data_IF_970001485344
#
_entry.id   IF_970001485344
#
_cell.length_a   1.000
_cell.length_b   1.000
_cell.length_c   1.000
_cell.angle_alpha   90.00
_cell.angle_beta   90.00
_cell.angle_gamma   90.00
#
_symmetry.space_group_name_H-M   'P 1'
#
loop_
_entity.id
_entity.type
_entity.pdbx_description
1 polymer ?
#
# COMPACT_ATOMS: atom_id res chain seq x y z
N UNK A 1 77.26 54.89 -30.34
CA UNK A 1 76.56 53.72 -30.47
C UNK A 1 76.05 52.44 -30.05
N UNK A 2 75.43 52.11 -28.95
CA UNK A 2 75.51 50.96 -28.28
C UNK A 2 74.69 51.11 -27.07
N UNK A 3 73.82 51.86 -26.94
CA UNK A 3 72.69 51.86 -25.75
C UNK A 3 71.47 52.63 -25.52
N UNK A 4 70.74 51.79 -26.90
CA UNK A 4 69.25 51.72 -27.17
C UNK A 4 68.71 50.25 -27.58
N UNK A 5 69.58 49.36 -27.38
CA UNK A 5 68.76 48.19 -27.78
C UNK A 5 69.00 46.98 -26.59
N UNK A 6 68.55 47.56 -25.45
CA UNK A 6 68.35 46.55 -24.19
C UNK A 6 66.97 47.12 -23.60
N UNK A 7 65.75 46.86 -23.56
CA UNK A 7 64.69 46.95 -22.66
C UNK A 7 63.44 47.42 -23.92
N UNK A 8 63.17 46.34 -24.94
CA UNK A 8 61.73 46.10 -25.18
C UNK A 8 61.14 45.12 -24.26
N UNK A 9 60.04 45.43 -23.70
CA UNK A 9 59.21 44.80 -22.79
C UNK A 9 58.01 43.53 -24.00
N UNK A 10 58.42 42.49 -24.11
CA UNK A 10 57.52 41.68 -24.87
C UNK A 10 56.23 41.59 -24.30
N UNK A 11 54.96 41.41 -24.45
CA UNK A 11 53.54 41.53 -24.40
C UNK A 11 53.61 40.00 -24.03
N UNK A 12 52.73 39.72 -23.11
CA UNK A 12 53.09 38.29 -22.22
C UNK A 12 53.73 38.01 -20.92
N UNK A 13 53.92 38.49 -20.24
CA UNK A 13 54.22 38.59 -18.90
C UNK A 13 53.04 38.17 -18.07
N UNK A 14 53.45 36.59 -18.13
CA UNK A 14 52.48 36.03 -16.91
C UNK A 14 52.34 36.57 -15.97
N UNK A 15 51.25 37.44 -15.29
CA UNK A 15 50.88 38.08 -14.21
C UNK A 15 51.10 36.69 -12.72
N UNK A 16 51.19 36.79 -12.23
CA UNK A 16 51.74 35.34 -10.78
C UNK A 16 49.95 35.56 -10.46
N UNK A 17 49.26 34.20 -10.63
CA UNK A 17 48.01 34.04 -10.01
C UNK A 17 48.31 34.27 -9.05
N UNK A 18 46.88 35.23 -8.39
CA UNK A 18 46.72 35.22 -7.01
C UNK A 18 47.01 34.09 -6.58
N UNK A 19 47.65 34.01 -5.05
CA UNK A 19 47.94 32.76 -4.20
C UNK A 19 45.95 32.60 -3.92
N UNK A 20 45.55 31.27 -3.84
CA UNK A 20 44.09 31.35 -2.83
C UNK A 20 44.63 30.97 -1.83
N UNK A 21 43.94 31.65 -0.99
CA UNK A 21 43.66 31.86 0.56
C UNK A 21 43.81 29.94 1.04
N UNK A 22 44.95 29.80 1.75
CA UNK A 22 45.26 28.34 1.97
C UNK A 22 44.62 28.01 3.18
N UNK A 23 42.99 27.05 2.71
CA UNK A 23 42.30 26.82 3.71
C UNK A 23 42.91 25.85 4.97
N UNK A 24 42.74 26.25 6.16
CA UNK A 24 43.64 25.78 7.20
C UNK A 24 42.50 24.31 7.34
N UNK A 25 43.21 23.52 8.36
CA UNK A 25 42.55 22.48 8.58
C UNK A 25 41.32 22.73 9.84
N UNK A 26 41.36 23.37 10.20
CA UNK A 26 41.02 24.07 11.44
C UNK A 26 39.46 24.67 10.73
N UNK A 27 39.56 25.35 9.46
CA UNK A 27 38.20 25.91 8.57
C UNK A 27 38.17 24.41 7.85
N UNK A 28 38.42 23.66 7.42
CA UNK A 28 37.82 22.66 6.94
C UNK A 28 36.92 21.59 7.71
N UNK A 29 37.50 21.47 8.97
CA UNK A 29 36.60 21.17 9.94
C UNK A 29 35.64 22.01 10.78
N UNK A 30 35.44 23.05 10.39
CA UNK A 30 34.65 24.00 11.01
C UNK A 30 33.60 23.95 9.93
N UNK A 31 34.12 23.53 8.53
CA UNK A 31 33.32 23.57 7.29
C UNK A 31 32.48 22.08 7.87
N UNK A 32 32.99 21.28 7.50
CA UNK A 32 32.50 19.91 7.78
C UNK A 32 31.47 19.50 9.05
N UNK A 33 31.76 20.38 10.10
CA UNK A 33 30.51 20.28 11.92
C UNK A 33 30.10 21.18 11.19
N UNK A 34 29.51 21.88 10.46
CA UNK A 34 28.49 23.05 9.76
C UNK A 34 27.42 22.27 8.85
N UNK A 35 28.24 21.48 7.93
CA UNK A 35 27.55 20.94 7.03
C UNK A 35 27.23 19.40 7.50
N UNK A 36 27.79 18.90 8.75
CA UNK A 36 27.42 17.96 9.31
C UNK A 36 26.20 18.10 10.40
N UNK A 37 25.91 19.34 11.20
CA UNK A 37 24.85 20.16 11.66
C UNK A 37 23.59 20.45 10.78
N UNK A 38 23.80 20.84 9.82
CA UNK A 38 22.38 21.19 8.28
C UNK A 38 22.10 19.60 8.13
N UNK A 39 23.04 18.51 7.66
CA UNK A 39 22.40 17.42 7.96
C UNK A 39 21.54 17.01 8.81
N UNK A 40 22.39 16.85 10.02
CA UNK A 40 21.87 16.51 11.10
C UNK A 40 20.09 17.25 11.20
N UNK A 41 20.06 18.83 11.26
CA UNK A 41 18.85 19.31 11.47
C UNK A 41 17.71 19.30 10.26
N UNK A 42 18.04 18.79 8.95
CA UNK A 42 17.66 18.29 7.80
C UNK A 42 17.05 17.05 7.78
N UNK A 43 17.98 15.97 9.01
CA UNK A 43 16.74 14.57 8.80
C UNK A 43 15.60 14.59 9.76
N UNK A 44 14.78 14.09 9.08
CA UNK A 44 13.08 14.13 9.59
C UNK A 44 13.25 14.11 10.84
N UNK A 45 12.49 14.53 11.83
CA UNK A 45 12.26 13.97 13.60
C UNK A 45 11.44 12.97 13.25
N UNK A 46 12.19 12.01 14.17
CA UNK A 46 11.55 10.54 14.00
C UNK A 46 9.84 10.94 14.03
N UNK A 47 9.13 10.32 13.36
CA UNK A 47 7.17 10.44 13.51
C UNK A 47 7.12 9.89 14.83
N UNK A 48 6.05 10.50 15.19
CA UNK A 48 6.13 9.73 16.61
C UNK A 48 4.55 8.98 16.43
N UNK A 49 4.40 8.44 17.54
CA UNK A 49 2.74 7.08 17.55
C UNK A 49 2.27 7.64 16.68
N UNK A 50 1.41 9.07 17.49
CA UNK A 50 0.21 10.04 16.78
C UNK A 50 0.58 10.60 15.57
N UNK A 51 1.64 10.87 15.26
CA UNK A 51 1.82 11.37 13.59
C UNK A 51 1.56 10.01 12.66
N UNK A 52 1.70 9.02 12.79
CA UNK A 52 1.90 7.35 12.30
C UNK A 52 0.32 7.04 12.35
N UNK A 53 -0.05 7.53 13.26
CA UNK A 53 -1.50 7.06 13.02
C UNK A 53 -2.70 7.96 12.45
N UNK A 54 -2.53 9.36 12.64
CA UNK A 54 -2.60 9.82 11.84
C UNK A 54 -2.69 9.93 10.32
N UNK A 55 -1.55 9.40 10.12
CA UNK A 55 -1.06 9.34 8.53
C UNK A 55 -1.95 8.20 8.30
N UNK A 56 -1.85 7.13 8.81
CA UNK A 56 -2.88 5.80 8.46
C UNK A 56 -4.33 5.72 8.30
N UNK A 57 -5.10 6.83 9.09
CA UNK A 57 -6.10 7.00 8.96
C UNK A 57 -6.23 7.93 8.02
N UNK A 58 -5.21 8.71 7.65
CA UNK A 58 -5.60 10.10 5.93
C UNK A 58 -5.20 8.70 5.27
N UNK A 59 -4.36 7.63 4.98
CA UNK A 59 -4.44 6.37 3.84
C UNK A 59 -5.53 5.97 3.76
N UNK A 60 -6.01 5.25 5.14
CA UNK A 60 -7.28 4.55 4.66
C UNK A 60 -8.61 5.49 4.25
N UNK A 61 -8.23 6.99 4.21
CA UNK A 61 -9.37 7.76 4.03
C UNK A 61 -9.36 7.75 2.40
N UNK A 62 -8.28 8.02 1.46
CA UNK A 62 -8.21 7.77 0.89
C UNK A 62 -8.33 6.24 -0.09
N UNK A 63 -8.04 5.23 0.62
CA UNK A 63 -8.50 4.42 -0.10
C UNK A 63 -9.81 4.00 -0.10
N UNK A 64 -11.03 4.60 1.00
CA UNK A 64 -11.88 4.64 0.57
C UNK A 64 -12.66 5.13 -0.23
N UNK A 65 -11.91 6.42 -0.43
CA UNK A 65 -12.68 7.14 -1.58
C UNK A 65 -12.38 6.94 -2.92
N UNK A 66 -11.84 5.75 -2.95
CA UNK A 66 -11.28 4.91 -4.24
C UNK A 66 -12.38 4.11 -4.63
N UNK A 67 -12.27 3.19 -3.03
CA UNK A 67 -13.25 2.47 -3.20
C UNK A 67 -15.07 2.25 -3.28
N UNK A 68 -15.00 3.94 -3.20
CA UNK A 68 -15.96 4.37 -3.71
C UNK A 68 -17.40 3.99 -4.86
N UNK A 69 -16.65 4.65 -5.87
CA UNK A 69 -16.08 4.15 -7.20
C UNK A 69 -16.67 2.88 -7.47
N UNK A 70 -18.14 2.77 -8.03
CA UNK A 70 -18.45 1.18 -8.28
C UNK A 70 -17.23 0.63 -9.24
N UNK A 71 -16.55 1.46 -10.43
CA UNK A 71 -15.62 0.94 -11.38
C UNK A 71 -14.45 0.17 -10.61
N UNK A 72 -13.96 0.87 -9.53
CA UNK A 72 -13.07 0.51 -8.74
C UNK A 72 -12.47 -0.53 -8.91
N UNK A 73 -13.29 -1.46 -8.39
CA UNK A 73 -13.16 -2.85 -8.18
C UNK A 73 -12.50 -3.80 -9.46
N UNK A 74 -12.88 -3.23 -10.94
CA UNK A 74 -12.80 -3.66 -11.95
C UNK A 74 -11.08 -3.13 -12.53
N UNK A 75 -10.88 -1.92 -11.81
CA UNK A 75 -9.67 -1.66 -12.40
C UNK A 75 -8.25 -2.48 -12.35
N UNK A 76 -7.35 -2.36 -12.99
CA UNK A 76 -5.75 -2.69 -12.87
C UNK A 76 -5.61 -2.07 -11.56
N UNK A 77 -4.39 -3.00 -10.66
CA UNK A 77 -4.41 -2.33 -9.49
C UNK A 77 -3.28 -1.82 -9.49
N UNK A 78 -2.46 -1.04 -10.49
CA UNK A 78 -1.68 -0.54 -11.34
C UNK A 78 -2.31 1.12 -10.90
N UNK A 79 -3.44 1.09 -11.84
CA UNK A 79 -4.04 2.21 -12.16
C UNK A 79 -4.69 2.72 -10.68
N UNK A 80 -5.29 2.13 -10.00
CA UNK A 80 -5.19 2.30 -8.79
C UNK A 80 -4.38 2.81 -7.88
N UNK A 81 -3.38 2.06 -7.91
CA UNK A 81 -2.22 2.63 -7.32
C UNK A 81 -1.79 4.06 -7.56
N UNK A 82 -1.96 4.52 -8.94
CA UNK A 82 -1.48 6.10 -9.79
C UNK A 82 -2.65 7.05 -9.10
N UNK A 83 -4.00 6.63 -9.16
CA UNK A 83 -5.23 7.37 -8.35
C UNK A 83 -4.65 7.39 -7.12
N UNK A 84 -4.46 6.71 -5.99
CA UNK A 84 -3.99 6.67 -4.77
C UNK A 84 -2.98 7.62 -4.45
N UNK A 85 -1.79 7.25 -5.46
CA UNK A 85 -0.86 8.62 -4.88
C UNK A 85 -0.74 9.92 -5.63
N UNK A 86 -2.32 10.20 -6.53
CA UNK A 86 -2.59 11.75 -6.90
C UNK A 86 -3.13 12.37 -5.65
N UNK A 87 -4.18 11.09 -5.23
CA UNK A 87 -5.29 12.07 -4.40
C UNK A 87 -4.41 11.99 -2.52
N UNK A 88 -3.48 11.32 -2.42
CA UNK A 88 -2.73 11.46 -1.47
C UNK A 88 -1.79 12.76 -1.36
N UNK A 89 -1.53 12.85 -2.92
CA UNK A 89 -0.78 14.25 -2.79
C UNK A 89 -2.05 15.71 -2.97
N UNK A 90 -3.23 15.48 -3.49
CA UNK A 90 -4.22 16.50 -3.62
C UNK A 90 -4.51 16.96 -1.78
N UNK A 91 -5.17 15.50 -1.17
CA UNK A 91 -5.02 15.50 0.69
C UNK A 91 -3.99 15.85 0.86
N UNK A 92 -2.74 16.22 0.50
CA UNK A 92 -1.49 16.48 1.62
C UNK A 92 -1.08 15.19 2.78
N UNK A 93 -1.62 13.60 2.55
CA UNK A 93 -0.99 13.15 3.26
C UNK A 93 0.68 13.16 3.95
N UNK A 94 0.97 13.32 4.91
CA UNK A 94 1.99 13.88 5.62
C UNK A 94 3.22 12.21 5.38
N UNK A 95 4.38 12.44 5.23
CA UNK A 95 4.75 11.71 4.85
C UNK A 95 5.32 10.91 3.70
N UNK A 96 5.97 10.39 2.98
CA UNK A 96 6.21 9.26 2.49
C UNK A 96 4.73 8.41 1.68
N UNK A 97 4.41 8.39 0.54
CA UNK A 97 3.62 7.43 0.71
C UNK A 97 3.70 5.76 0.67
N UNK A 98 2.63 5.07 0.69
CA UNK A 98 3.11 3.35 1.01
C UNK A 98 3.46 2.85 -0.40
N UNK A 99 4.49 2.02 -0.06
CA UNK A 99 4.63 1.00 -1.51
C UNK A 99 3.57 0.49 -2.10
N UNK A 100 3.83 -0.58 -3.41
CA UNK A 100 3.03 -1.04 -3.92
C UNK A 100 2.39 -2.25 -2.96
N UNK A 101 3.39 -2.97 -2.84
CA UNK A 101 3.40 -4.29 -2.46
C UNK A 101 1.89 -3.66 -0.70
N UNK A 102 2.32 -2.59 0.06
CA UNK A 102 1.58 -2.59 0.82
C UNK A 102 0.44 -2.11 0.41
N UNK A 103 0.59 -1.03 -0.65
CA UNK A 103 -1.25 -0.69 -1.01
C UNK A 103 -1.98 -1.78 -1.26
N UNK A 104 -1.14 -3.08 -1.86
CA UNK A 104 -1.83 -4.05 -2.26
C UNK A 104 -2.97 -4.82 -0.93
N UNK A 105 -2.04 -4.60 -0.19
CA UNK A 105 -2.45 -5.26 1.02
C UNK A 105 -3.40 -4.46 1.55
N UNK A 106 -3.23 -3.47 1.68
CA UNK A 106 -4.51 -2.83 2.51
C UNK A 106 -5.43 -2.42 1.23
N UNK A 107 -5.20 -2.81 -0.11
CA UNK A 107 -6.59 -2.52 -0.77
C UNK A 107 -7.37 -3.90 -0.55
N UNK A 108 -6.79 -4.91 -0.53
CA UNK A 108 -7.87 -6.43 -0.27
C UNK A 108 -8.44 -6.01 1.15
N UNK A 109 -7.95 -5.78 1.54
CA UNK A 109 -8.62 -5.39 3.56
C UNK A 109 -9.63 -4.78 3.08
N UNK A 110 -9.22 -3.67 2.15
CA UNK A 110 -10.36 -2.65 2.24
C UNK A 110 -12.00 -3.10 1.25
N UNK A 111 -11.63 -4.07 0.25
CA UNK A 111 -12.38 -4.70 -0.78
C UNK A 111 -13.26 -5.63 0.09
N UNK A 112 -12.65 -6.39 1.17
CA UNK A 112 -13.33 -6.94 1.88
C UNK A 112 -14.24 -6.20 3.08
N UNK A 113 -14.67 -5.22 3.08
CA UNK A 113 -15.42 -4.36 3.81
C UNK A 113 -15.64 -4.50 5.10
N UNK A 114 -14.20 -3.91 5.80
CA UNK A 114 -13.83 -4.25 6.69
C UNK A 114 -13.89 -2.80 7.20
N UNK A 115 -14.72 -2.23 8.49
CA UNK A 115 -14.28 -0.81 9.33
C UNK A 115 -13.49 -1.15 10.69
N UNK A 116 -12.56 -0.78 11.41
CA UNK A 116 -12.11 -1.44 12.49
C UNK A 116 -12.62 -1.15 13.35
N UNK A 117 -13.97 -0.66 13.55
CA UNK A 117 -15.12 -0.84 15.09
C UNK A 117 -15.60 -2.24 15.36
N UNK A 118 -15.95 -3.35 14.13
CA UNK A 118 -16.82 -4.28 14.26
C UNK A 118 -16.59 -5.34 14.40
N UNK A 119 -15.61 -5.97 14.57
CA UNK A 119 -14.98 -7.07 14.44
C UNK A 119 -13.67 -7.43 15.46
N UNK A 120 -13.72 -8.58 16.32
CA UNK A 120 -12.44 -9.70 17.28
C UNK A 120 -11.13 -8.81 16.67
N UNK A 121 -10.63 -7.91 16.97
CA UNK A 121 -9.39 -7.62 16.61
C UNK A 121 -8.38 -9.24 16.64
N UNK A 122 -8.93 -9.93 17.40
CA UNK A 122 -7.89 -11.08 17.92
C UNK A 122 -8.36 -12.03 16.64
N UNK A 123 -9.02 -11.90 16.74
CA UNK A 123 -10.13 -13.20 15.54
C UNK A 123 -9.91 -12.71 13.85
N UNK A 124 -10.06 -11.24 13.87
CA UNK A 124 -9.67 -10.91 12.63
C UNK A 124 -7.96 -10.94 12.09
N UNK A 125 -7.41 -11.25 12.64
CA UNK A 125 -5.53 -11.35 12.98
C UNK A 125 -5.24 -12.22 12.60
N UNK A 126 -5.87 -13.68 13.21
CA UNK A 126 -5.98 -14.95 12.88
C UNK A 126 -6.23 -15.42 11.64
N UNK A 127 -7.14 -14.44 10.66
CA UNK A 127 -8.26 -14.65 9.47
C UNK A 127 -6.69 -13.91 8.59
N UNK A 128 -6.39 -13.04 9.03
CA UNK A 128 -5.46 -12.06 7.72
C UNK A 128 -3.90 -12.90 7.69
N UNK A 129 -3.51 -13.79 8.90
CA UNK A 129 -2.38 -14.63 9.08
C UNK A 129 -2.73 -16.01 8.19
N UNK A 130 -3.77 -16.58 7.96
CA UNK A 130 -4.12 -17.51 7.31
C UNK A 130 -4.37 -16.94 5.59
N UNK A 131 -4.54 -15.86 5.49
CA UNK A 131 -4.80 -15.44 4.15
C UNK A 131 -3.55 -14.65 3.64
N UNK A 132 -2.48 -14.46 4.18
CA UNK A 132 -1.30 -14.88 4.20
C UNK A 132 -0.42 -15.78 3.30
N UNK A 133 -1.21 -17.01 3.17
CA UNK A 133 -0.26 -18.45 2.91
C UNK A 133 -1.24 -18.16 1.16
N UNK A 134 -2.29 -17.18 0.39
CA UNK A 134 -2.56 -17.44 0.10
C UNK A 134 -2.06 -16.28 -1.36
N UNK A 135 -2.11 -16.13 -2.90
CA UNK A 135 -1.70 -15.34 -3.52
C UNK A 135 -2.31 -14.44 -3.38
N UNK A 136 -1.90 -13.45 -3.47
CA UNK A 136 -2.46 -11.93 -3.09
C UNK A 136 -3.44 -11.74 -4.54
N UNK A 137 -3.90 -11.98 -5.45
CA UNK A 137 -5.16 -11.85 -6.06
C UNK A 137 -6.14 -12.40 -5.59
N UNK A 138 -6.25 -13.63 -4.91
CA UNK A 138 -7.33 -14.07 -4.24
C UNK A 138 -7.49 -14.14 -2.53
N UNK A 139 -6.34 -13.48 -1.99
CA UNK A 139 -6.62 -12.94 -0.13
C UNK A 139 -7.70 -12.35 0.21
N UNK A 140 -7.70 -11.44 -1.34
CA UNK A 140 -9.07 -10.34 -0.70
C UNK A 140 -10.24 -11.02 -0.79
N UNK A 141 -10.55 -12.01 -1.58
CA UNK A 141 -11.42 -13.02 -1.49
C UNK A 141 -11.93 -14.40 -0.63
N UNK A 142 -10.44 -14.43 0.09
CA UNK A 142 -11.14 -15.38 1.28
C UNK A 142 -11.04 -14.30 2.66
N UNK A 143 -10.29 -13.46 2.82
CA UNK A 143 -10.95 -12.10 3.28
C UNK A 143 -12.34 -12.17 3.78
N UNK A 144 -12.98 -11.70 2.63
CA UNK A 144 -14.74 -11.47 2.30
C UNK A 144 -15.21 -12.49 3.22
N UNK A 145 -15.56 -13.79 2.79
CA UNK A 145 -15.67 -14.96 3.35
C UNK A 145 -15.60 -15.32 4.62
N UNK A 146 -14.07 -15.09 5.22
CA UNK A 146 -13.78 -14.71 6.32
C UNK A 146 -14.75 -13.80 7.04
N UNK A 147 -15.12 -12.72 7.17
CA UNK A 147 -15.77 -11.54 7.47
C UNK A 147 -16.81 -12.19 7.58
N UNK A 148 -17.80 -12.65 6.39
CA UNK A 148 -19.54 -13.50 6.88
C UNK A 148 -19.06 -14.49 7.58
N UNK A 149 -18.44 -15.10 7.76
CA UNK A 149 -18.36 -16.28 8.70
C UNK A 149 -18.16 -15.91 10.27
N UNK A 150 -17.29 -14.82 10.66
CA UNK A 150 -17.14 -14.33 11.83
C UNK A 150 -18.10 -13.35 12.64
N UNK A 151 -18.68 -13.09 11.14
CA UNK A 151 -20.12 -12.04 11.67
C UNK A 151 -21.44 -13.28 11.85
N UNK A 152 -21.44 -13.98 11.52
CA UNK A 152 -22.14 -15.15 11.16
C UNK A 152 -23.16 -14.72 10.33
N UNK A 153 -22.74 -13.94 9.05
CA UNK A 153 -23.94 -13.86 7.83
C UNK A 153 -24.24 -14.56 6.92
N UNK A 154 -24.88 -14.07 6.06
CA UNK A 154 -25.03 -14.71 4.83
C UNK A 154 -24.27 -15.22 3.64
N UNK A 155 -23.53 -16.12 3.47
CA UNK A 155 -22.17 -16.37 2.35
C UNK A 155 -22.57 -15.30 1.33
N UNK A 156 -21.40 -14.72 1.05
CA UNK A 156 -21.38 -14.13 -0.09
C UNK A 156 -21.49 -14.38 -1.49
N UNK A 157 -22.54 -13.63 -2.39
CA UNK A 157 -22.71 -14.27 -3.80
C UNK A 157 -21.70 -14.56 -4.85
N UNK A 158 -21.99 -15.10 -5.77
CA UNK A 158 -20.94 -15.62 -7.07
C UNK A 158 -20.71 -13.75 -7.68
N UNK A 159 -21.63 -13.01 -7.26
CA UNK A 159 -21.57 -11.35 -8.16
C UNK A 159 -20.48 -10.55 -7.07
N UNK A 160 -21.02 -10.85 -5.58
CA UNK A 160 -19.38 -10.08 -4.22
C UNK A 160 -18.49 -11.02 -4.55
N UNK A 161 -18.23 -11.89 -4.58
CA UNK A 161 -16.80 -12.81 -4.91
C UNK A 161 -16.36 -12.38 -6.12
N UNK A 162 -17.31 -12.20 -7.32
CA UNK A 162 -15.94 -11.90 -8.39
C UNK A 162 -15.93 -10.11 -8.91
N UNK A 163 -16.41 -9.08 -7.81
CA UNK A 163 -16.20 -7.74 -7.55
C UNK A 163 -14.98 -8.30 -6.36
N UNK A 164 -14.62 -8.51 -5.64
CA UNK A 164 -13.41 -8.70 -4.64
C UNK A 164 -12.88 -8.99 -5.31
N UNK A 165 -12.91 -9.94 -6.06
CA UNK A 165 -11.79 -10.58 -7.12
C UNK A 165 -11.13 -9.75 -8.31
N UNK A 166 -12.23 -8.81 -8.65
CA UNK A 166 -11.81 -7.68 -9.90
C UNK A 166 -12.34 -8.42 -11.22
N UNK A 167 -13.23 -9.42 -10.88
CA UNK A 167 -13.93 -9.61 -12.11
C UNK A 167 -15.37 -9.43 -12.31
N UNK A 168 -15.57 -9.33 -13.22
CA UNK A 168 -17.60 -10.00 -13.79
C UNK A 168 -18.40 -10.80 -13.88
N UNK A 169 -16.70 -12.14 -14.15
CA UNK A 169 -17.37 -13.57 -14.50
C UNK A 169 -17.65 -14.41 -13.08
N UNK A 170 -19.38 -14.59 -12.72
CA UNK A 170 -19.35 -15.89 -11.51
C UNK A 170 -18.87 -16.72 -12.29
N UNK A 171 -18.81 -17.24 -12.89
CA UNK A 171 -17.75 -18.69 -13.65
C UNK A 171 -16.55 -18.65 -12.60
N UNK A 172 -15.82 -17.51 -12.77
CA UNK A 172 -14.63 -17.32 -12.20
C UNK A 172 -14.22 -17.02 -10.78
N UNK A 173 -15.57 -16.45 -10.09
CA UNK A 173 -15.70 -16.50 -8.58
C UNK A 173 -16.00 -17.90 -8.39
N UNK A 174 -16.45 -18.82 -9.20
CA UNK A 174 -16.77 -20.04 -8.61
C UNK A 174 -15.66 -21.22 -8.36
N UNK A 175 -14.76 -20.92 -9.59
CA UNK A 175 -13.30 -21.55 -9.79
C UNK A 175 -12.93 -20.97 -8.48
N UNK A 176 -12.81 -19.56 -8.01
CA UNK A 176 -11.73 -19.52 -7.19
C UNK A 176 -12.30 -19.74 -5.71
N UNK A 177 -12.99 -20.05 -5.55
CA UNK A 177 -13.70 -20.90 -4.25
C UNK A 177 -13.15 -22.42 -4.55
N UNK A 178 -13.64 -23.28 -5.76
CA UNK A 178 -13.09 -24.76 -5.71
C UNK A 178 -11.67 -24.53 -5.36
N UNK A 179 -10.73 -23.58 -6.15
CA UNK A 179 -9.49 -23.89 -5.76
C UNK A 179 -8.89 -23.77 -4.47
N UNK A 180 -9.65 -22.84 -3.77
CA UNK A 180 -9.63 -22.72 -2.42
C UNK A 180 -9.61 -23.68 -1.81
N UNK A 181 -10.90 -24.91 -2.10
CA UNK A 181 -11.38 -25.66 -1.68
C UNK A 181 -10.16 -26.94 -1.33
N UNK A 182 -9.46 -27.04 -2.47
CA UNK A 182 -8.79 -28.41 -3.10
C UNK A 182 -7.17 -28.00 -2.52
N UNK A 183 -7.32 -26.76 -1.84
CA UNK A 183 -6.13 -26.30 -0.99
C UNK A 183 -6.12 -26.44 0.01
N UNK A 184 -7.32 -26.41 0.49
CA UNK A 184 -7.57 -26.82 2.30
C UNK A 184 -8.10 -25.28 2.86
N UNK A 185 -8.19 -24.22 2.38
CA UNK A 185 -8.30 -23.44 2.77
C UNK A 185 -10.12 -22.51 3.30
N UNK A 186 -10.76 -23.24 2.55
CA UNK A 186 -12.26 -23.35 2.71
C UNK A 186 -12.95 -24.77 2.69
N UNK A 187 -14.18 -25.15 2.91
CA UNK A 187 -15.06 -25.68 2.16
C UNK A 187 -16.34 -25.28 2.30
N UNK A 188 -16.78 -25.41 0.73
CA UNK A 188 -18.20 -25.05 -0.04
C UNK A 188 -19.06 -26.13 0.45
N UNK A 189 -20.35 -25.80 1.49
CA UNK A 189 -21.30 -27.06 1.53
C UNK A 189 -22.63 -26.17 1.48
N UNK A 190 -23.57 -26.80 0.79
CA UNK A 190 -24.83 -26.61 0.53
C UNK A 190 -26.07 -27.01 1.27
N UNK A 191 -27.05 -26.50 1.95
CA UNK A 191 -27.70 -26.26 3.20
C UNK A 191 -29.01 -27.58 2.20
N UNK A 192 -30.04 -27.39 2.93
CA UNK A 192 -31.08 -28.77 2.12
C UNK A 192 -32.05 -27.98 0.93
N UNK A 193 -31.48 -26.33 0.72
CA UNK A 193 -32.14 -25.06 0.08
C UNK A 193 -31.56 -25.14 -0.71
N UNK A 194 -29.76 -25.55 -1.39
CA UNK A 194 -29.13 -25.16 -1.61
C UNK A 194 -28.61 -24.01 -1.90
N UNK A 195 -28.89 -23.19 -0.95
CA UNK A 195 -27.83 -22.28 -0.46
C UNK A 195 -26.46 -22.49 -0.43
N UNK A 196 -25.34 -21.77 -0.50
CA UNK A 196 -24.02 -22.03 0.25
C UNK A 196 -23.64 -21.96 1.27
N UNK A 197 -23.42 -22.18 2.01
CA UNK A 197 -22.81 -22.37 3.19
C UNK A 197 -20.77 -22.48 2.99
N UNK A 198 -20.04 -21.57 3.78
CA UNK A 198 -18.66 -21.70 3.49
C UNK A 198 -18.13 -22.03 4.99
N UNK A 199 -17.39 -22.85 5.45
CA UNK A 199 -16.32 -23.53 6.59
C UNK A 199 -15.30 -22.65 6.30
N UNK A 200 -14.46 -22.53 7.36
CA UNK A 200 -12.99 -22.16 7.01
C UNK A 200 -12.07 -22.89 8.08
N UNK A 201 -11.46 -24.38 8.06
CA UNK A 201 -11.29 -24.93 8.63
C UNK A 201 -10.30 -24.73 9.77
N UNK A 202 -9.22 -23.47 9.29
CA UNK A 202 -8.21 -23.34 10.37
C UNK A 202 -8.81 -22.12 11.24
N UNK A 203 -9.54 -21.71 11.29
CA UNK A 203 -10.16 -20.15 11.83
C UNK A 203 -11.47 -20.96 12.68
N UNK A 204 -12.49 -22.09 12.27
CA UNK A 204 -13.16 -22.66 13.14
C UNK A 204 -14.46 -21.88 12.69
N UNK A 205 -14.39 -21.24 11.55
CA UNK A 205 -15.47 -20.43 11.26
C UNK A 205 -16.31 -20.64 10.25
N UNK A 206 -17.57 -20.18 10.00
CA UNK A 206 -18.85 -20.86 9.16
C UNK A 206 -19.71 -19.75 8.88
N UNK A 207 -19.86 -19.29 7.80
CA UNK A 207 -21.24 -18.59 7.17
C UNK A 207 -22.38 -19.30 7.50
N UNK A 208 -23.48 -18.13 7.50
CA UNK A 208 -24.92 -18.63 6.90
C UNK A 208 -24.64 -19.16 6.11
N UNK A 209 -26.16 -19.78 5.63
CA UNK A 209 -26.43 -20.16 4.22
C UNK A 209 -27.15 -19.09 3.67
N UNK A 210 -26.35 -18.84 2.06
CA UNK A 210 -26.14 -17.42 1.85
C UNK A 210 -27.06 -17.91 0.15
N UNK A 211 -27.42 -17.39 -0.99
CA UNK A 211 -28.14 -17.21 -2.04
C UNK A 211 -26.48 -17.36 -3.11
N UNK A 212 -25.93 -18.34 -3.63
CA UNK A 212 -24.95 -18.05 -4.42
C UNK A 212 -25.34 -17.14 -5.87
N UNK A 213 -26.61 -17.12 -6.04
CA UNK A 213 -26.96 -16.48 -7.61
C UNK A 213 -27.31 -14.99 -6.94
N UNK A 214 -27.25 -14.46 -5.95
CA UNK A 214 -28.59 -13.37 -5.35
C UNK A 214 -27.42 -12.25 -6.03
N UNK A 215 -27.98 -11.37 -6.51
CA UNK A 215 -27.56 -10.00 -7.67
C UNK A 215 -26.66 -9.50 -6.07
N UNK A 216 -25.47 -8.82 -6.21
CA UNK A 216 -24.75 -8.31 -5.60
C UNK A 216 -25.66 -6.70 -5.12
N UNK A 217 -25.50 -6.43 -4.23
CA UNK A 217 -26.13 -4.55 -4.27
C UNK A 217 -25.46 -3.81 -4.66
N UNK A 218 -26.44 -2.67 -5.67
CA UNK A 218 -25.51 -1.76 -5.97
C UNK A 218 -24.58 -0.69 -4.64
#
# INVERSE_FOLDING_TARGET
>A
EARDLIFRSVPGEIQPRASQPTVTTADILGQLARTRAAEIAAMPEPETAGDRETRDAAVEGVMTDILADPEAGFQPVSLLYQDFLVRCRIQRVAGEAIDLPEFRRRLALARAGFDRGEVDEGAWAQATLVADALPEDIRGVFLLVARAALAKEACPSDAEIARAYGTRSTGRARRILAYMEERGFLVVASDLRGNRIVQLPDLGWQTAPGDADRVAAE
#
